data_IF_369631722157
#
_entry.id   IF_369631722157
#
_cell.length_a   1.000
_cell.length_b   1.000
_cell.length_c   1.000
_cell.angle_alpha   90.00
_cell.angle_beta   90.00
_cell.angle_gamma   90.00
#
_symmetry.space_group_name_H-M   'P 1'
#
loop_
_entity.id
_entity.type
_entity.pdbx_description
1 polymer ?
#
# COMPACT_ATOMS: atom_id res chain seq x y z
N UNK A 1 -22.09 6.44 7.02
CA UNK A 1 -21.33 6.87 6.53
C UNK A 1 -20.15 6.15 6.56
N UNK A 2 -19.62 5.23 5.82
CA UNK A 2 -18.00 4.62 5.53
C UNK A 2 -16.99 5.81 5.66
N UNK A 3 -16.03 5.96 6.66
CA UNK A 3 -15.42 7.00 6.67
C UNK A 3 -14.01 6.29 6.55
N UNK A 4 -13.65 6.44 5.21
CA UNK A 4 -12.03 5.20 4.47
C UNK A 4 -11.23 6.57 5.09
N UNK A 5 -10.27 6.08 5.40
CA UNK A 5 -9.06 6.16 5.11
C UNK A 5 -7.78 6.39 4.37
N UNK A 6 -7.07 7.11 3.93
CA UNK A 6 -6.82 7.11 2.93
C UNK A 6 -5.35 7.60 3.44
N UNK A 7 -4.60 6.30 2.95
CA UNK A 7 -2.88 6.69 3.77
C UNK A 7 -2.16 6.55 2.40
N UNK A 8 -0.97 8.15 2.16
CA UNK A 8 -0.12 8.55 0.68
C UNK A 8 1.03 7.61 1.31
N UNK A 9 1.64 6.59 0.76
CA UNK A 9 3.12 6.41 0.51
C UNK A 9 3.90 6.79 -0.48
N UNK A 10 5.51 7.15 0.27
CA UNK A 10 6.41 7.02 -1.08
C UNK A 10 7.17 5.51 -1.11
N UNK A 11 7.33 4.83 -2.42
CA UNK A 11 7.58 3.31 -2.39
C UNK A 11 9.01 3.74 -3.68
N UNK A 12 10.06 3.86 -3.37
CA UNK A 12 11.38 4.53 -4.70
C UNK A 12 11.67 3.26 -4.99
N UNK A 13 11.01 1.78 -4.59
CA UNK A 13 11.50 0.60 -4.72
C UNK A 13 10.42 0.00 -5.90
N UNK A 14 9.18 0.44 -6.07
CA UNK A 14 8.57 0.68 -6.89
C UNK A 14 8.94 1.00 -8.45
N UNK A 15 9.97 -0.43 -9.73
CA UNK A 15 10.64 0.08 -10.74
C UNK A 15 9.88 -0.69 -11.73
N UNK A 16 8.70 -1.07 -11.51
CA UNK A 16 8.73 -2.05 -13.03
C UNK A 16 6.92 -2.39 -12.20
N UNK A 17 6.28 -2.78 -13.10
CA UNK A 17 4.67 -3.44 -13.15
C UNK A 17 4.29 -4.64 -12.25
N UNK A 18 5.84 -5.13 -12.76
CA UNK A 18 5.79 -6.51 -11.65
C UNK A 18 5.81 -6.36 -9.69
N UNK A 19 6.41 -5.10 -9.60
CA UNK A 19 6.63 -4.35 -8.18
C UNK A 19 5.26 -4.42 -7.70
N UNK A 20 4.68 -3.63 -8.62
CA UNK A 20 3.78 -2.88 -7.81
C UNK A 20 2.13 -4.38 -7.72
N UNK A 21 2.55 -4.85 -9.10
CA UNK A 21 1.20 -6.00 -8.62
C UNK A 21 1.44 -7.36 -7.48
N UNK A 22 3.35 -7.11 -7.10
CA UNK A 22 3.29 -8.05 -5.76
C UNK A 22 2.70 -7.16 -4.30
N UNK A 23 2.80 -5.76 -4.52
CA UNK A 23 2.59 -4.94 -3.34
C UNK A 23 1.17 -4.83 -3.80
N UNK A 24 0.26 -4.80 -4.49
CA UNK A 24 -0.85 -4.62 -4.56
C UNK A 24 -1.65 -6.07 -4.11
N UNK A 25 -1.11 -7.06 -4.39
CA UNK A 25 -1.83 -8.56 -4.03
C UNK A 25 -1.10 -8.81 -2.21
N UNK A 26 -0.39 -8.09 -1.85
CA UNK A 26 0.30 -8.20 -0.39
C UNK A 26 -0.95 -7.27 0.48
N UNK A 27 -0.71 -5.89 0.16
CA UNK A 27 -1.81 -4.88 0.32
C UNK A 27 -3.45 -5.62 0.10
N UNK A 28 -3.61 -6.06 -0.76
CA UNK A 28 -5.30 -6.56 -0.96
C UNK A 28 -5.32 -7.61 0.20
N UNK A 29 -4.36 -8.55 0.44
CA UNK A 29 -4.80 -9.67 1.50
C UNK A 29 -4.67 -8.97 2.88
N UNK A 30 -4.93 -7.58 3.27
CA UNK A 30 -4.82 -6.83 4.42
C UNK A 30 -6.37 -7.14 4.54
N UNK A 31 -6.95 -7.42 5.59
CA UNK A 31 -8.77 -7.23 5.68
C UNK A 31 -8.48 -5.56 5.95
N UNK A 32 -9.32 -5.15 5.70
CA UNK A 32 -9.83 -3.50 6.06
C UNK A 32 -9.42 -2.53 4.80
N UNK A 33 -8.40 -3.48 3.96
CA UNK A 33 -8.16 -2.70 2.88
C UNK A 33 -9.07 -2.51 2.05
N UNK A 34 -9.90 -1.56 1.57
CA UNK A 34 -10.98 -1.07 0.51
C UNK A 34 -10.20 -0.86 -0.97
N UNK A 35 -9.26 -0.39 -1.12
CA UNK A 35 -8.57 0.06 -2.45
C UNK A 35 -7.13 0.59 -2.42
N UNK A 36 -6.17 0.06 -3.49
CA UNK A 36 -4.86 0.58 -3.37
C UNK A 36 -4.60 1.13 -4.65
N UNK A 37 -3.86 2.32 -4.86
CA UNK A 37 -3.80 2.84 -5.99
C UNK A 37 -2.15 3.02 -6.16
N UNK A 38 -1.15 2.38 -7.32
CA UNK A 38 0.15 2.33 -7.07
C UNK A 38 0.59 3.27 -8.58
N UNK A 39 1.21 4.55 -8.62
CA UNK A 39 1.70 5.25 -9.26
C UNK A 39 3.18 4.92 -9.50
N UNK A 40 3.71 4.72 -10.24
CA UNK A 40 5.49 4.34 -10.77
C UNK A 40 5.86 5.67 -10.91
N UNK A 41 5.19 6.64 -11.77
CA UNK A 41 5.37 7.82 -12.27
C UNK A 41 5.68 9.34 -11.35
N UNK A 42 5.57 8.78 -10.03
CA UNK A 42 5.21 9.43 -8.98
C UNK A 42 5.81 9.02 -7.63
N UNK A 43 5.70 7.91 -7.75
CA UNK A 43 6.39 6.48 -6.87
C UNK A 43 5.44 6.95 -5.73
N UNK A 44 3.97 7.15 -5.97
CA UNK A 44 3.29 7.10 -4.89
C UNK A 44 2.27 5.96 -5.00
N UNK A 45 2.33 5.52 -3.68
CA UNK A 45 1.91 4.40 -3.26
C UNK A 45 0.58 5.14 -2.10
N UNK A 46 -1.08 4.94 -2.88
CA UNK A 46 -2.36 5.80 -2.24
C UNK A 46 -2.88 4.34 -1.76
N UNK A 47 -3.08 4.18 -0.31
CA UNK A 47 -3.88 3.04 -0.16
C UNK A 47 -5.26 3.22 1.06
N UNK A 48 -6.04 3.32 0.38
CA UNK A 48 -7.60 3.66 1.43
C UNK A 48 -8.11 1.87 2.35
N UNK A 49 -8.24 2.56 3.21
CA UNK A 49 -8.27 1.51 4.30
C UNK A 49 -9.20 2.09 5.35
N UNK A 50 -9.96 1.28 6.27
CA UNK A 50 -10.54 1.18 7.14
C UNK A 50 -9.74 1.88 8.08
N UNK A 51 -10.39 3.14 9.28
CA UNK A 51 -9.48 3.47 9.90
C UNK A 51 -8.95 2.71 11.59
N UNK A 52 -9.72 1.44 11.30
CA UNK A 52 -8.58 0.64 12.46
C UNK A 52 -7.40 -0.14 11.50
N UNK A 53 -7.05 0.06 10.54
CA UNK A 53 -5.72 0.05 9.97
C UNK A 53 -4.80 0.88 10.29
N UNK A 54 -3.65 0.50 10.50
CA UNK A 54 -2.58 2.07 10.86
C UNK A 54 -1.53 1.65 9.44
N UNK A 55 -0.46 2.70 9.21
CA UNK A 55 0.48 2.97 8.40
C UNK A 55 1.80 1.13 8.88
N UNK A 56 1.51 0.83 10.39
CA UNK A 56 2.31 0.23 10.88
C UNK A 56 1.82 -1.50 10.25
N UNK A 57 0.54 -1.92 9.85
CA UNK A 57 0.27 -2.90 9.48
C UNK A 57 0.40 -3.06 7.89
N UNK A 58 0.62 -1.84 7.14
CA UNK A 58 0.64 -1.93 6.25
C UNK A 58 2.14 -2.07 5.76
N UNK A 59 2.88 -1.29 6.56
CA UNK A 59 4.34 -1.09 5.97
C UNK A 59 4.94 -2.67 6.70
N UNK A 60 4.30 -3.68 7.72
CA UNK A 60 4.79 -4.92 7.68
C UNK A 60 4.66 -5.96 6.88
N UNK A 61 3.37 -5.10 5.85
CA UNK A 61 3.28 -6.12 4.83
C UNK A 61 4.08 -5.91 3.64
N UNK A 62 4.46 -4.86 3.53
CA UNK A 62 5.49 -4.70 2.16
C UNK A 62 6.52 -5.02 2.78
N UNK A 63 7.46 -5.31 4.07
CA UNK A 63 8.46 -6.02 4.54
C UNK A 63 8.50 -7.10 4.47
N UNK A 64 7.68 -7.55 4.18
CA UNK A 64 6.92 -9.25 4.20
C UNK A 64 7.54 -9.57 2.74
N UNK A 65 7.09 -8.80 1.85
CA UNK A 65 7.33 -8.70 0.53
C UNK A 65 8.83 -8.00 -0.15
N UNK A 66 9.69 -7.71 0.78
CA UNK A 66 10.67 -6.98 1.26
C UNK A 66 10.77 -5.62 0.38
N UNK A 67 10.00 -4.78 0.82
CA UNK A 67 9.81 -3.61 0.33
C UNK A 67 9.77 -2.33 1.46
N UNK A 68 10.36 -1.33 1.24
CA UNK A 68 10.91 -0.70 2.37
C UNK A 68 9.67 0.49 1.91
N UNK A 69 8.49 0.77 3.06
CA UNK A 69 8.34 2.54 2.41
C UNK A 69 8.44 3.27 3.39
N UNK A 70 8.78 4.56 3.05
CA UNK A 70 8.95 6.05 3.72
C UNK A 70 8.09 7.24 3.95
#
# INVERSE_FOLDING_TARGET
MRENVVTRLIAPEVVCDGCVNSIKKALSNIKGISKIDVEIQTKTVTIEHSPEITKGQISKALEEIGYSTQ
#
